data_IF_623081761667
#
_entry.id   IF_623081761667
#
_cell.length_a   1.000
_cell.length_b   1.000
_cell.length_c   1.000
_cell.angle_alpha   90.00
_cell.angle_beta   90.00
_cell.angle_gamma   90.00
#
_symmetry.space_group_name_H-M   'P 1'
#
loop_
_entity.id
_entity.type
_entity.pdbx_description
1 polymer ?
#
# COMPACT_ATOMS: atom_id res chain seq x y z
N UNK A 1 -13.03 12.25 -15.33
CA UNK A 1 -12.81 12.56 -14.47
C UNK A 1 -13.64 12.26 -13.06
N UNK A 2 -12.94 11.93 -11.81
CA UNK A 2 -13.62 11.05 -10.67
C UNK A 2 -14.15 12.36 -9.96
N UNK A 3 -13.73 13.25 -10.03
CA UNK A 3 -13.81 14.32 -8.92
C UNK A 3 -14.98 15.02 -9.70
N UNK A 4 -15.21 14.98 -10.56
CA UNK A 4 -16.47 16.30 -11.59
C UNK A 4 -17.94 14.99 -11.32
N UNK A 5 -17.74 13.60 -11.35
CA UNK A 5 -19.08 13.08 -11.42
C UNK A 5 -19.27 12.43 -9.76
N UNK A 6 -18.87 12.51 -8.98
CA UNK A 6 -19.01 12.08 -7.60
C UNK A 6 -17.93 12.68 -6.10
N UNK A 7 -18.70 12.71 -5.17
CA UNK A 7 -17.90 13.42 -4.25
C UNK A 7 -17.38 12.13 -3.20
N UNK A 8 -16.65 11.75 -3.34
CA UNK A 8 -15.58 10.30 -2.85
C UNK A 8 -14.21 11.04 -1.64
N UNK A 9 -14.24 9.84 -0.91
CA UNK A 9 -13.23 9.91 -0.61
C UNK A 9 -11.95 9.15 -1.12
N UNK A 10 -11.01 9.18 -1.73
CA UNK A 10 -10.00 8.63 -2.33
C UNK A 10 -9.28 8.18 -1.92
N UNK A 11 -8.91 6.59 -1.70
CA UNK A 11 -7.90 5.78 -0.87
C UNK A 11 -7.17 5.16 -1.92
N UNK A 12 -5.95 4.98 -1.66
CA UNK A 12 -4.75 4.29 -2.73
C UNK A 12 -3.47 3.47 -1.86
N UNK A 13 -3.88 2.19 -2.43
CA UNK A 13 -2.72 1.52 -2.34
C UNK A 13 -1.12 1.50 -2.64
N UNK A 14 -0.26 2.11 -1.94
CA UNK A 14 0.83 3.39 -2.17
C UNK A 14 2.01 2.19 -1.74
N UNK A 15 1.67 1.63 -0.63
CA UNK A 15 3.08 0.95 -0.22
C UNK A 15 4.42 0.61 -0.26
N UNK A 16 5.20 1.59 -0.68
CA UNK A 16 6.10 2.24 -0.94
C UNK A 16 6.41 3.40 -1.51
N UNK A 17 7.85 3.61 -1.05
CA UNK A 17 8.04 5.21 -1.42
C UNK A 17 8.85 5.35 -2.73
N UNK A 18 9.10 3.85 -3.28
CA UNK A 18 9.88 4.17 -4.76
C UNK A 18 9.67 3.21 -6.17
N UNK A 19 9.98 3.27 -7.08
CA UNK A 19 9.19 2.28 -7.83
C UNK A 19 9.54 1.47 -8.13
N UNK A 20 11.27 1.01 -7.54
CA UNK A 20 11.77 -0.44 -7.57
C UNK A 20 10.85 -1.18 -6.61
N UNK A 21 10.80 -0.87 -5.44
CA UNK A 21 9.80 -1.65 -4.15
C UNK A 21 8.57 -2.20 -4.60
N UNK A 22 8.13 -1.08 -5.00
CA UNK A 22 6.41 -0.70 -5.57
C UNK A 22 6.32 -1.87 -6.85
N UNK A 23 6.95 -2.07 -7.73
CA UNK A 23 6.93 -3.12 -8.61
C UNK A 23 6.93 -4.42 -8.04
N UNK A 24 7.45 -4.39 -7.00
CA UNK A 24 7.61 -5.97 -6.42
C UNK A 24 6.16 -5.74 -5.46
N UNK A 25 5.54 -5.12 -4.69
CA UNK A 25 4.78 -4.88 -4.04
C UNK A 25 3.43 -4.84 -4.46
N UNK A 26 3.85 -4.27 -5.12
CA UNK A 26 1.69 -3.90 -6.44
C UNK A 26 2.23 -3.84 -8.13
N UNK A 27 2.06 -4.31 -8.13
CA UNK A 27 2.45 -4.80 -9.77
C UNK A 27 2.42 -3.94 -11.00
N UNK A 28 0.77 -3.74 -10.93
CA UNK A 28 0.58 -2.69 -11.69
C UNK A 28 1.17 -1.18 -12.04
N UNK A 29 2.24 -1.50 -10.46
CA UNK A 29 2.87 -0.10 -10.74
C UNK A 29 3.83 0.10 -11.99
N UNK A 30 4.51 -1.08 -12.73
CA UNK A 30 5.02 -1.41 -13.81
C UNK A 30 4.13 -0.67 -14.72
N UNK A 31 3.15 -0.39 -14.80
CA UNK A 31 2.06 0.00 -16.17
C UNK A 31 1.96 1.40 -15.49
N UNK A 32 1.54 2.21 -14.05
CA UNK A 32 1.63 3.72 -14.12
C UNK A 32 2.49 3.48 -12.78
N UNK A 33 3.57 3.95 -12.91
CA UNK A 33 4.28 4.08 -11.71
C UNK A 33 3.94 5.40 -10.91
N UNK A 34 4.77 5.64 -10.21
CA UNK A 34 4.47 6.70 -8.93
C UNK A 34 4.28 8.00 -9.22
N UNK A 35 4.89 8.11 -10.38
CA UNK A 35 5.22 9.49 -10.85
C UNK A 35 3.75 9.99 -11.52
N UNK A 36 3.26 8.88 -12.75
CA UNK A 36 1.74 9.27 -12.79
C UNK A 36 0.43 9.26 -11.88
N UNK A 37 1.02 8.20 -10.93
CA UNK A 37 -0.11 8.17 -10.06
C UNK A 37 0.07 9.31 -8.96
N UNK A 38 0.71 10.25 -8.90
CA UNK A 38 1.36 11.29 -7.97
C UNK A 38 0.31 12.60 -9.26
N UNK A 39 0.60 12.63 -9.83
CA UNK A 39 0.09 13.26 -10.98
C UNK A 39 -1.52 13.68 -10.81
N UNK A 40 -1.89 11.92 -11.18
CA UNK A 40 -3.84 11.83 -11.21
C UNK A 40 -4.44 12.14 -9.50
N UNK A 41 -3.53 11.66 -8.39
CA UNK A 41 -4.05 12.04 -7.29
C UNK A 41 -4.22 13.69 -7.10
N UNK A 42 -2.62 14.80 -7.63
CA UNK A 42 -2.82 15.92 -7.30
C UNK A 42 -4.07 16.66 -8.14
N UNK A 43 -4.32 16.14 -9.75
CA UNK A 43 -5.58 16.51 -10.45
C UNK A 43 -6.78 16.53 -9.47
N UNK A 44 -6.73 15.26 -8.62
CA UNK A 44 -7.82 14.76 -7.71
C UNK A 44 -8.10 15.95 -7.14
N UNK A 45 -6.99 16.49 -6.34
CA UNK A 45 -7.29 17.45 -4.92
C UNK A 45 -6.71 18.66 -5.50
N UNK A 46 -6.58 19.09 -6.48
CA UNK A 46 -7.25 20.10 -6.85
C UNK A 46 -8.14 21.29 -6.85
N UNK A 47 -8.51 22.12 -6.31
CA UNK A 47 -9.40 23.06 -6.83
C UNK A 47 -10.64 22.60 -5.48
N UNK A 48 -10.41 21.56 -4.67
CA UNK A 48 -10.87 21.62 -3.23
C UNK A 48 -9.86 21.46 -1.72
N UNK A 49 -10.10 22.28 -1.41
CA UNK A 49 -8.82 22.42 -0.11
C UNK A 49 -9.53 21.63 1.24
N UNK A 50 -10.41 20.83 0.82
CA UNK A 50 -10.98 19.79 2.19
C UNK A 50 -10.80 18.54 1.66
N UNK A 51 -10.59 18.26 0.50
CA UNK A 51 -10.25 16.53 -0.07
C UNK A 51 -8.53 16.09 0.37
N UNK A 52 -8.74 15.06 0.22
CA UNK A 52 -6.89 14.37 0.92
C UNK A 52 -7.06 13.07 0.64
N UNK A 53 -6.05 12.74 -0.44
CA UNK A 53 -6.12 11.48 -0.47
C UNK A 53 -5.40 10.09 0.85
N UNK A 54 -6.42 9.16 0.80
CA UNK A 54 -5.95 8.54 2.25
C UNK A 54 -4.61 7.55 1.29
N UNK A 55 -3.39 7.64 1.74
CA UNK A 55 -2.68 6.90 0.89
C UNK A 55 -2.59 5.32 2.10
N UNK A 56 -2.73 4.20 1.59
CA UNK A 56 -2.38 2.50 2.46
C UNK A 56 -1.00 2.54 2.58
N UNK A 57 -0.85 2.02 3.67
CA UNK A 57 0.30 1.31 3.02
C UNK A 57 0.56 0.30 4.66
N UNK A 58 1.25 -1.11 4.18
CA UNK A 58 1.00 -2.28 4.34
C UNK A 58 2.62 -2.17 5.47
N UNK A 59 2.66 -2.51 6.62
CA UNK A 59 4.02 -2.46 7.64
C UNK A 59 5.00 -3.94 7.21
N UNK A 60 5.82 -4.20 6.17
CA UNK A 60 6.28 -5.35 6.32
C UNK A 60 7.53 -5.20 6.84
N UNK A 61 8.23 -6.00 7.69
CA UNK A 61 9.13 -6.26 8.81
C UNK A 61 10.26 -6.43 7.60
N UNK A 62 11.30 -5.12 7.81
CA UNK A 62 12.78 -5.13 7.01
C UNK A 62 12.33 -5.30 5.48
N UNK A 63 11.23 -4.85 5.44
CA UNK A 63 11.03 -4.51 3.65
C UNK A 63 10.84 -3.17 3.41
N UNK A 64 9.32 -2.67 4.24
CA UNK A 64 9.04 -1.24 3.52
C UNK A 64 8.92 -0.41 5.13
N UNK A 65 9.87 -0.76 5.65
CA UNK A 65 9.38 -0.06 7.34
C UNK A 65 10.64 0.55 7.88
N UNK A 66 11.29 0.92 7.19
CA UNK A 66 12.65 1.28 7.87
C UNK A 66 12.39 3.37 7.82
N UNK A 67 12.88 3.58 8.99
CA UNK A 67 13.07 5.28 8.99
C UNK A 67 13.59 5.70 7.36
N UNK A 68 14.59 5.15 6.37
CA UNK A 68 14.51 5.80 5.56
C UNK A 68 13.65 5.68 4.33
N UNK A 69 12.49 4.86 4.18
CA UNK A 69 11.86 4.72 3.99
C UNK A 69 10.60 5.73 4.48
N UNK A 70 10.43 5.96 5.22
CA UNK A 70 9.47 7.28 6.58
C UNK A 70 9.92 8.65 5.97
N UNK A 71 11.47 8.71 5.51
CA UNK A 71 11.74 10.10 5.02
C UNK A 71 11.14 10.40 3.40
N UNK A 72 11.30 9.06 2.93
CA UNK A 72 11.21 8.96 1.14
C UNK A 72 9.85 9.13 1.24
N UNK A 73 8.93 8.69 2.00
CA UNK A 73 7.12 8.81 1.97
C UNK A 73 7.16 10.23 2.32
N UNK A 74 7.41 10.74 3.09
CA UNK A 74 7.37 12.37 3.62
C UNK A 74 7.70 13.21 2.18
N UNK A 75 8.51 13.02 1.55
CA UNK A 75 9.59 14.02 0.11
C UNK A 75 8.19 13.55 -0.48
N UNK A 76 7.82 11.98 -1.24
CA UNK A 76 6.99 11.77 -2.18
C UNK A 76 5.62 12.29 -1.96
N UNK A 77 5.35 12.39 -0.74
CA UNK A 77 3.63 13.20 -0.77
C UNK A 77 3.79 14.49 0.25
N UNK A 78 4.30 15.56 -0.29
CA UNK A 78 4.77 16.76 -0.43
C UNK A 78 4.41 17.69 -1.54
N UNK A 79 3.66 18.76 -0.88
CA UNK A 79 2.32 19.23 -1.84
C UNK A 79 0.72 18.56 -2.04
N UNK A 80 0.33 16.97 -1.58
CA UNK A 80 -1.21 16.57 -2.02
C UNK A 80 -1.19 16.58 -0.18
N UNK A 81 -2.66 17.36 -0.04
CA UNK A 81 -2.98 17.29 0.89
C UNK A 81 -2.99 15.48 1.30
N UNK A 82 -2.62 14.78 2.21
CA UNK A 82 -2.44 13.91 2.50
C UNK A 82 -2.95 13.09 3.68
N UNK A 83 -3.69 11.64 4.03
CA UNK A 83 -3.84 11.19 5.24
C UNK A 83 -3.28 9.70 4.85
N UNK A 84 -2.40 9.06 5.76
CA UNK A 84 -1.48 7.83 6.05
C UNK A 84 -2.17 7.15 6.60
N UNK A 85 -2.89 5.72 6.07
CA UNK A 85 -3.52 4.65 7.13
C UNK A 85 -1.86 3.28 7.35
N UNK A 86 -1.55 3.43 8.51
CA UNK A 86 -0.82 2.02 8.34
C UNK A 86 -1.08 1.09 8.62
N UNK A 87 -0.84 -0.43 7.87
CA UNK A 87 -1.83 -1.38 8.15
C UNK A 87 -1.04 -2.84 8.56
N UNK A 88 -0.62 -3.30 9.93
CA UNK A 88 -0.32 -4.23 10.01
C UNK A 88 -0.70 -5.12 9.43
N UNK A 89 0.67 -6.10 8.70
CA UNK A 89 0.39 -7.14 8.10
C UNK A 89 -0.48 -8.32 8.59
N UNK A 90 -1.05 -9.09 7.99
CA UNK A 90 -1.67 -10.48 8.33
C UNK A 90 -1.12 -11.06 7.63
N UNK A 91 -0.09 -12.03 8.19
CA UNK A 91 0.38 -13.23 7.39
C UNK A 91 -0.48 -14.06 7.32
N UNK A 92 -0.20 -14.81 5.84
CA UNK A 92 -1.13 -15.81 5.53
C UNK A 92 -0.22 -16.87 4.57
N UNK A 93 -0.52 -18.60 4.56
CA UNK A 93 0.18 -19.45 4.23
C UNK A 93 0.93 -18.77 2.73
N UNK A 94 2.07 -19.38 2.33
CA UNK A 94 2.79 -18.93 1.05
C UNK A 94 3.40 -17.33 0.90
N UNK A 95 3.59 -16.50 2.43
CA UNK A 95 4.02 -15.37 2.19
C UNK A 95 5.09 -15.49 2.75
N UNK A 96 6.42 -14.82 2.29
CA UNK A 96 7.75 -14.64 2.54
C UNK A 96 7.86 -13.40 3.58
N UNK A 97 6.98 -12.81 3.77
CA UNK A 97 6.87 -11.13 4.50
C UNK A 97 6.25 -11.72 5.93
N UNK A 98 6.27 -10.66 6.46
CA UNK A 98 6.33 -10.74 7.89
C UNK A 98 5.73 -9.16 8.64
N UNK A 99 4.70 -9.31 9.65
CA UNK A 99 4.52 -7.85 10.30
C UNK A 99 5.60 -7.44 10.77
N UNK A 100 5.45 -5.98 10.74
CA UNK A 100 6.68 -5.30 11.50
C UNK A 100 6.30 -5.15 13.00
N UNK A 101 7.85 -4.95 13.77
CA UNK A 101 6.47 -5.21 15.62
C UNK A 101 5.87 -3.75 15.49
N UNK A 102 5.24 -3.50 16.33
CA UNK A 102 4.26 -2.74 17.22
C UNK A 102 4.99 -1.47 17.16
N UNK A 103 6.37 -1.54 17.98
CA UNK A 103 7.17 -0.28 18.19
C UNK A 103 7.81 0.28 16.72
N UNK A 104 8.26 -0.72 15.81
CA UNK A 104 8.53 -0.28 14.58
C UNK A 104 7.31 0.30 13.67
N UNK A 105 5.97 0.09 14.05
CA UNK A 105 5.60 0.54 13.35
C UNK A 105 4.71 2.02 13.92
N UNK A 106 4.65 1.85 15.63
CA UNK A 106 4.32 3.20 15.90
C UNK A 106 5.97 4.31 15.87
N UNK A 107 7.13 4.10 15.71
CA UNK A 107 8.19 4.71 14.95
C UNK A 107 7.70 5.46 13.93
N UNK A 108 7.25 4.61 12.38
CA UNK A 108 7.22 5.08 11.65
C UNK A 108 6.27 5.93 11.41
N UNK A 109 4.84 5.76 12.20
CA UNK A 109 3.66 6.66 12.40
C UNK A 109 4.33 8.32 12.78
N UNK A 110 5.10 7.76 14.13
CA UNK A 110 5.08 9.38 14.82
C UNK A 110 6.35 9.89 13.74
N UNK A 111 7.27 9.24 12.83
CA UNK A 111 8.10 10.12 12.28
C UNK A 111 7.03 10.77 11.18
N UNK A 112 6.61 10.10 10.43
CA UNK A 112 5.28 10.81 9.63
C UNK A 112 4.55 12.30 10.28
N UNK A 113 4.08 11.70 11.58
CA UNK A 113 3.44 13.26 12.03
C UNK A 113 4.46 13.65 12.42
N UNK A 114 5.02 13.80 12.79
CA UNK A 114 6.33 14.88 13.06
C UNK A 114 6.65 15.63 11.80
N UNK A 115 6.36 14.88 10.68
CA UNK A 115 6.55 15.72 9.51
C UNK A 115 4.96 16.31 8.78
N UNK A 116 4.21 16.42 9.76
CA UNK A 116 2.85 17.17 9.28
C UNK A 116 1.89 16.17 8.59
N UNK A 117 2.21 14.81 8.27
CA UNK A 117 1.42 13.85 7.82
C UNK A 117 0.75 13.35 8.61
N UNK A 118 -0.61 13.42 8.61
CA UNK A 118 -1.59 12.61 9.64
C UNK A 118 -1.61 11.05 9.11
N UNK A 119 -1.19 10.40 10.24
CA UNK A 119 -1.19 9.16 10.28
C UNK A 119 -1.90 8.02 11.17
N UNK A 120 -2.95 7.42 10.80
CA UNK A 120 -3.33 6.39 11.34
C UNK A 120 -2.84 5.09 11.68
N UNK A 121 -2.74 4.41 12.62
CA UNK A 121 -2.15 2.68 12.49
C UNK A 121 -3.82 1.87 12.84
N UNK A 122 -4.36 1.18 11.73
CA UNK A 122 -5.09 0.65 11.66
C UNK A 122 -5.09 -0.44 12.50
N UNK A 123 -6.50 -0.37 13.83
CA UNK A 123 -6.39 -1.78 14.70
C UNK A 123 -6.81 -2.86 13.63
N UNK A 124 -6.17 -4.14 14.23
CA UNK A 124 -6.35 -5.44 13.78
C UNK A 124 -7.76 -5.66 14.67
N UNK A 125 -8.74 -5.86 13.37
CA UNK A 125 -10.00 -6.17 13.63
C UNK A 125 -10.09 -7.48 13.39
N UNK A 126 -9.97 -9.07 14.29
CA UNK A 126 -9.98 -9.97 13.91
C UNK A 126 -8.82 -10.80 14.79
N UNK A 127 -8.16 -11.05 15.72
CA UNK A 127 -7.06 -11.73 15.68
C UNK A 127 -7.70 -12.66 16.92
N UNK A 128 -9.16 -12.79 16.83
CA UNK A 128 -10.27 -14.04 17.47
C UNK A 128 -10.92 -14.29 16.45
N UNK A 129 -11.13 -14.22 15.29
CA UNK A 129 -12.13 -14.72 13.67
C UNK A 129 -11.31 -13.75 12.19
N UNK A 130 -10.75 -14.96 11.93
CA UNK A 130 -10.70 -15.15 10.32
C UNK A 130 -11.64 -14.29 10.02
N UNK A 131 -10.97 -12.70 9.66
CA UNK A 131 -12.27 -11.87 8.59
C UNK A 131 -11.81 -10.77 8.64
N UNK A 132 -9.84 -10.93 8.56
CA UNK A 132 -9.29 -9.77 8.11
C UNK A 132 -9.32 -9.27 6.56
N UNK A 133 -9.49 -8.76 5.89
CA UNK A 133 -9.35 -8.08 4.74
C UNK A 133 -8.52 -8.71 3.70
N UNK A 134 -8.69 -9.37 3.36
CA UNK A 134 -7.64 -10.56 2.44
C UNK A 134 -8.17 -11.94 2.65
N UNK A 135 -8.96 -12.05 3.72
CA UNK A 135 -9.27 -14.22 4.00
C UNK A 135 -10.85 -14.11 2.71
N UNK A 136 -11.00 -13.56 1.95
CA UNK A 136 -12.23 -13.43 1.20
C UNK A 136 -11.83 -14.75 0.09
N UNK A 137 -11.15 -15.62 0.64
CA UNK A 137 -10.62 -17.06 -0.66
C UNK A 137 -12.12 -17.19 -1.12
N UNK A 138 -13.08 -16.84 -1.98
CA UNK A 138 -14.07 -17.45 -2.33
C UNK A 138 -13.23 -18.56 -3.39
N UNK A 139 -14.02 -19.99 -3.48
CA UNK A 139 -13.27 -20.93 -4.37
C UNK A 139 -13.68 -20.17 -5.57
N UNK A 140 -12.99 -19.63 -5.77
CA UNK A 140 -12.36 -19.36 -7.85
C UNK A 140 -12.14 -20.73 -8.19
N UNK A 141 -12.66 -21.04 -8.73
CA UNK A 141 -12.08 -21.86 -9.84
C UNK A 141 -11.15 -20.69 -10.91
N UNK A 142 -10.02 -20.99 -10.99
CA UNK A 142 -8.58 -20.23 -11.69
C UNK A 142 -8.34 -20.71 -12.86
N UNK A 143 -9.34 -19.69 -13.65
CA UNK A 143 -9.22 -20.88 -15.56
C UNK A 143 -7.89 -19.69 -16.10
N UNK A 144 -6.84 -19.10 -14.84
CA UNK A 144 -5.91 -17.99 -15.73
C UNK A 144 -5.08 -19.81 -15.33
N UNK A 145 -4.36 -20.15 -16.02
CA UNK A 145 -3.25 -20.93 -16.97
C UNK A 145 -2.48 -20.47 -16.37
N UNK A 146 -2.17 -20.27 -15.01
CA UNK A 146 -0.52 -19.65 -14.28
C UNK A 146 0.06 -21.01 -14.22
N UNK A 147 -0.83 -21.72 -13.54
CA UNK A 147 -0.51 -23.18 -12.88
C UNK A 147 0.25 -24.27 -14.35
N UNK A 148 0.31 -23.58 -15.66
CA UNK A 148 0.81 -24.27 -16.92
C UNK A 148 2.06 -23.62 -16.99
N UNK A 149 2.36 -22.40 -16.57
CA UNK A 149 3.33 -21.86 -16.28
C UNK A 149 4.75 -21.52 -15.44
N UNK A 150 3.94 -22.23 -14.46
CA UNK A 150 4.70 -22.83 -13.13
C UNK A 150 5.54 -24.17 -13.42
N UNK A 151 4.86 -24.88 -13.94
CA UNK A 151 5.40 -26.23 -14.42
C UNK A 151 6.47 -26.07 -15.78
N UNK A 152 6.55 -25.45 -15.85
CA UNK A 152 7.10 -25.54 -17.45
C UNK A 152 8.64 -24.81 -17.53
N UNK A 153 9.07 -24.40 -16.31
CA UNK A 153 10.55 -24.09 -15.87
C UNK A 153 11.92 -24.56 -15.53
N UNK A 154 11.38 -26.23 -15.72
CA UNK A 154 12.58 -26.93 -15.53
C UNK A 154 12.97 -28.06 -16.16
N UNK A 155 13.29 -27.40 -17.64
CA UNK A 155 13.46 -28.18 -19.01
C UNK A 155 14.40 -27.52 -19.81
N UNK A 156 15.65 -27.57 -20.26
CA UNK A 156 16.52 -28.18 -20.69
C UNK A 156 17.60 -27.35 -20.27
N UNK A 157 19.02 -27.67 -20.67
CA UNK A 157 20.05 -26.87 -21.31
C UNK A 157 19.46 -26.81 -22.98
#
# INVERSE_FOLDING_TARGET
RLNEVCDVMLAVSLHAPDNALRDQLVPINRKYPLEDLLSACREFVQGDKRRKITWEYVMLDGVNDSDRQAKQLVRLLEGIPSKVNLIPFNPFPGTGYRSSTPERILAFRDRLMKAGIITITRKTRGDDIDAACGQLVGRVQDRSRRELRLAAGDAHP
#
